data_IF_595104942841
#
_entry.id   IF_595104942841
#
_cell.length_a   1.000
_cell.length_b   1.000
_cell.length_c   1.000
_cell.angle_alpha   90.00
_cell.angle_beta   90.00
_cell.angle_gamma   90.00
#
_symmetry.space_group_name_H-M   'P 1'
#
loop_
_entity.id
_entity.type
_entity.pdbx_description
1 polymer ?
#
# COMPACT_ATOMS: atom_id res chain seq x y z
N UNK A 1 -9.88 -10.60 10.70
CA UNK A 1 -9.02 -10.38 9.84
C UNK A 1 -9.37 -8.66 9.20
N UNK A 2 -8.32 -8.37 9.10
CA UNK A 2 -8.08 -6.66 9.05
C UNK A 2 -7.66 -6.08 7.98
N UNK A 3 -7.95 -4.53 8.06
CA UNK A 3 -7.64 -3.97 6.32
C UNK A 3 -6.41 -3.06 6.67
N UNK A 4 -5.54 -2.72 6.25
CA UNK A 4 -4.70 -1.47 5.70
C UNK A 4 -4.48 -0.92 4.49
N UNK A 5 -4.82 0.31 4.61
CA UNK A 5 -4.82 1.09 3.61
C UNK A 5 -3.03 1.78 3.33
N UNK A 6 -2.30 1.62 2.31
CA UNK A 6 -0.79 2.85 2.54
C UNK A 6 -1.00 3.11 1.20
N UNK A 7 -0.66 4.98 1.59
CA UNK A 7 -0.47 5.41 0.07
C UNK A 7 0.32 6.19 0.60
N UNK A 8 0.85 6.82 -0.42
CA UNK A 8 2.27 7.38 -1.22
C UNK A 8 2.12 8.06 -2.38
N UNK A 9 2.74 9.40 -2.07
CA UNK A 9 2.73 10.49 -3.41
C UNK A 9 3.85 10.23 -3.97
N UNK A 10 4.12 10.31 -5.57
CA UNK A 10 4.96 10.58 -6.59
C UNK A 10 6.04 10.00 -6.06
N UNK A 11 6.32 8.94 -5.34
CA UNK A 11 7.56 8.01 -5.38
C UNK A 11 6.79 6.63 -5.15
N UNK A 12 7.53 5.71 -6.02
CA UNK A 12 6.80 4.20 -6.11
C UNK A 12 8.38 3.31 -5.44
N UNK A 13 9.08 3.81 -5.42
CA UNK A 13 10.21 3.22 -4.11
C UNK A 13 9.69 3.60 -2.27
N UNK A 14 10.05 4.49 -2.17
CA UNK A 14 9.12 4.69 -0.82
C UNK A 14 7.88 4.19 -0.48
N UNK A 15 6.75 4.16 -1.52
CA UNK A 15 5.43 3.17 -0.93
C UNK A 15 5.94 1.68 -1.12
N UNK A 16 6.53 1.01 -2.04
CA UNK A 16 7.34 -0.11 -1.88
C UNK A 16 7.78 -0.54 -0.62
N UNK A 17 8.58 0.19 -0.14
CA UNK A 17 9.12 0.20 1.67
C UNK A 17 8.29 0.55 2.59
N UNK A 18 7.40 1.48 2.35
CA UNK A 18 6.06 1.23 3.15
C UNK A 18 5.09 -0.22 3.04
N UNK A 19 5.00 -0.89 2.25
CA UNK A 19 4.23 -2.01 2.48
C UNK A 19 5.02 -3.03 2.78
N UNK A 20 6.50 -3.14 2.19
CA UNK A 20 7.40 -4.07 2.74
C UNK A 20 7.36 -4.50 3.86
N UNK A 21 7.42 -3.29 4.56
CA UNK A 21 7.85 -3.11 5.40
C UNK A 21 6.58 -3.89 6.70
N UNK A 22 5.27 -2.90 6.56
CA UNK A 22 4.04 -3.35 6.57
C UNK A 22 3.31 -5.17 7.33
N UNK A 23 4.19 -5.45 6.14
CA UNK A 23 3.45 -6.91 5.46
C UNK A 23 4.63 -7.93 6.14
N UNK A 24 5.82 -7.60 6.52
CA UNK A 24 7.02 -8.58 6.81
C UNK A 24 6.37 -9.64 8.23
N UNK A 25 5.29 -9.04 9.40
CA UNK A 25 5.03 -9.64 10.08
C UNK A 25 3.77 -9.89 10.44
N UNK A 26 3.16 -9.80 9.46
CA UNK A 26 1.57 -10.34 9.05
C UNK A 26 1.08 -11.36 8.23
N UNK A 27 0.34 -12.04 8.43
CA UNK A 27 -0.20 -13.16 7.40
C UNK A 27 -1.14 -12.18 6.58
N UNK A 28 -1.17 -12.27 5.43
CA UNK A 28 -1.16 -11.94 4.03
C UNK A 28 -2.46 -12.59 3.10
N UNK A 29 -3.81 -12.03 3.76
CA UNK A 29 -4.82 -12.58 2.64
C UNK A 29 -4.77 -12.29 1.28
N UNK A 30 -4.47 -10.74 1.08
CA UNK A 30 -4.89 -10.27 -0.06
C UNK A 30 -3.91 -8.71 -0.01
N UNK A 31 -3.69 -8.27 -1.02
CA UNK A 31 -2.92 -7.21 -1.72
C UNK A 31 -3.56 -6.65 -2.75
N UNK A 32 -4.18 -5.14 -3.12
CA UNK A 32 -4.52 -4.79 -4.05
C UNK A 32 -3.84 -3.52 -4.15
N UNK A 33 -3.46 -2.96 -5.70
CA UNK A 33 -2.45 -2.15 -5.42
C UNK A 33 -3.56 -1.24 -6.41
N UNK A 34 -3.32 0.40 -6.39
CA UNK A 34 -4.13 0.95 -7.53
C UNK A 34 -3.05 2.37 -7.99
N UNK A 35 -3.32 2.89 -8.39
CA UNK A 35 -2.61 4.43 -9.34
C UNK A 35 -3.79 5.20 -9.47
N UNK A 36 -3.29 6.46 -8.80
CA UNK A 36 -4.24 7.17 -9.47
C UNK A 36 -3.60 8.91 -9.95
N UNK A 37 -4.11 9.77 -11.00
CA UNK A 37 -3.19 11.08 -11.06
C UNK A 37 -4.31 11.86 -10.32
N UNK A 38 -3.52 13.04 -9.96
CA UNK A 38 -4.45 13.83 -9.98
C UNK A 38 -4.34 15.31 -10.86
N UNK A 39 -4.99 16.75 -10.92
CA UNK A 39 -5.07 17.43 -11.83
C UNK A 39 -4.05 18.24 -11.72
N UNK A 40 -2.64 18.23 -10.92
CA UNK A 40 -1.87 18.09 -10.99
C UNK A 40 -0.55 17.58 -11.27
N UNK A 41 -0.89 16.80 -11.82
CA UNK A 41 0.12 15.89 -12.06
C UNK A 41 0.62 14.44 -11.30
N UNK A 42 0.32 14.80 -10.03
CA UNK A 42 0.81 14.04 -8.91
C UNK A 42 0.59 12.77 -8.96
N UNK A 43 1.29 11.73 -8.66
CA UNK A 43 0.72 10.07 -9.11
C UNK A 43 0.25 9.54 -7.39
N UNK A 44 -0.47 9.09 -6.94
CA UNK A 44 -1.32 8.80 -5.90
C UNK A 44 -0.98 6.90 -5.70
N UNK A 45 -0.13 6.39 -5.36
CA UNK A 45 -0.01 4.97 -4.81
C UNK A 45 -0.79 4.46 -3.73
N UNK A 46 -1.22 3.43 -4.09
CA UNK A 46 -2.24 3.06 -2.45
C UNK A 46 -2.08 1.78 -2.84
N UNK A 47 -2.20 0.78 -1.38
CA UNK A 47 -1.88 -0.54 -1.47
C UNK A 47 -2.97 -0.84 -0.44
N UNK A 48 -4.02 -1.68 -1.05
CA UNK A 48 -5.73 -2.23 0.28
C UNK A 48 -4.58 -3.60 0.99
N UNK A 49 -4.07 -3.86 1.81
CA UNK A 49 -3.95 -5.13 2.61
C UNK A 49 -4.88 -5.69 3.54
N UNK A 50 -4.95 -7.11 3.38
CA UNK A 50 -6.07 -7.67 3.76
C UNK A 50 -5.26 -8.78 4.70
N UNK A 51 -5.50 -8.60 5.57
CA UNK A 51 -4.57 -9.61 6.77
C UNK A 51 -4.88 -9.90 7.63
N UNK A 52 -4.15 -11.02 8.52
CA UNK A 52 -4.37 -11.29 9.91
C UNK A 52 -3.20 -11.16 11.10
N UNK A 53 -3.37 -10.54 12.00
CA UNK A 53 -1.55 -10.62 12.45
C UNK A 53 -1.41 -11.76 13.27
N UNK A 54 -0.05 -11.38 13.12
CA UNK A 54 0.85 -12.12 13.16
C UNK A 54 0.70 -12.78 15.30
#
# INVERSE_FOLDING_TARGET
MEVKIIEYYNDDIEFSKLVEDFIKNKIINNVEYSTSFDTDGNILYSAMIIYVPA
#
